data_IF_948828675045
#
_entry.id   IF_948828675045
#
_cell.length_a   1.000
_cell.length_b   1.000
_cell.length_c   1.000
_cell.angle_alpha   90.00
_cell.angle_beta   90.00
_cell.angle_gamma   90.00
#
_symmetry.space_group_name_H-M   'P 1'
#
loop_
_entity.id
_entity.type
_entity.pdbx_description
1 polymer ?
#
# COMPACT_ATOMS: atom_id res chain seq x y z
N UNK A 1 -7.03 7.79 -13.19
CA UNK A 1 -5.91 8.26 -11.99
C UNK A 1 -6.32 8.18 -10.65
N UNK A 2 -6.24 6.97 -10.10
CA UNK A 2 -6.55 6.53 -8.60
C UNK A 2 -4.98 6.43 -7.39
N UNK A 3 -5.44 7.94 -6.99
CA UNK A 3 -4.60 8.79 -6.12
C UNK A 3 -5.28 7.51 -4.92
N UNK A 4 -4.61 7.06 -3.91
CA UNK A 4 -4.44 6.85 -2.71
C UNK A 4 -3.60 7.70 -1.45
N UNK A 5 -4.09 8.30 -0.77
CA UNK A 5 -3.38 8.95 0.33
C UNK A 5 -3.68 7.68 1.34
N UNK A 6 -2.30 7.16 2.29
CA UNK A 6 -1.62 6.51 3.38
C UNK A 6 -1.42 7.25 4.57
N UNK A 7 -1.44 7.36 5.50
CA UNK A 7 -0.93 9.02 6.27
C UNK A 7 -0.17 9.76 5.17
N UNK A 8 0.94 10.11 5.74
CA UNK A 8 1.65 10.94 4.79
C UNK A 8 2.45 10.63 3.42
N UNK A 9 1.92 9.40 3.13
CA UNK A 9 2.37 8.79 1.85
C UNK A 9 1.02 8.89 0.75
N UNK A 10 1.28 9.17 -0.70
CA UNK A 10 0.36 9.08 -1.62
C UNK A 10 1.00 8.43 -2.74
N UNK A 11 -0.08 7.20 -2.76
CA UNK A 11 0.34 5.94 -4.07
C UNK A 11 -0.74 6.54 -4.91
N UNK A 12 -0.08 6.12 -6.30
CA UNK A 12 -0.73 6.20 -7.70
C UNK A 12 -1.33 4.43 -7.99
N UNK A 13 -2.21 4.22 -7.60
CA UNK A 13 -2.88 2.46 -8.15
C UNK A 13 -2.41 2.36 -9.53
N UNK A 14 -2.92 3.33 -10.03
CA UNK A 14 -3.07 3.19 -12.08
C UNK A 14 -2.06 2.66 -12.42
N UNK A 15 -0.10 3.23 -11.37
CA UNK A 15 1.07 2.87 -11.72
C UNK A 15 1.25 1.72 -11.29
N UNK A 16 0.59 0.70 -10.24
CA UNK A 16 0.87 -0.66 -9.46
C UNK A 16 1.18 -1.60 -10.66
N UNK A 17 2.06 -1.91 -10.95
CA UNK A 17 2.05 -3.52 -11.92
C UNK A 17 2.24 -5.02 -10.85
N UNK A 18 2.66 -4.45 -9.48
CA UNK A 18 3.25 -5.77 -8.44
C UNK A 18 3.21 -4.86 -7.42
N UNK A 19 2.82 -6.10 -6.13
CA UNK A 19 2.88 -5.40 -5.15
C UNK A 19 3.32 -6.83 -3.89
N UNK A 20 4.69 -6.28 -3.10
CA UNK A 20 4.99 -7.32 -2.49
C UNK A 20 4.69 -7.10 -0.84
N UNK A 21 4.37 -7.69 0.38
CA UNK A 21 4.46 -7.41 1.75
C UNK A 21 5.30 -7.87 2.43
N UNK A 22 6.50 -7.45 3.09
CA UNK A 22 7.55 -7.92 3.99
C UNK A 22 7.22 -7.55 5.40
N UNK A 23 6.67 -8.23 6.40
CA UNK A 23 6.27 -8.06 7.75
C UNK A 23 7.87 -8.71 8.55
N UNK A 24 7.99 -7.77 9.45
CA UNK A 24 9.16 -8.32 10.30
C UNK A 24 8.96 -9.13 11.55
N UNK A 25 9.41 -9.59 12.44
CA UNK A 25 9.16 -10.35 13.69
C UNK A 25 8.76 -9.30 14.66
N UNK A 26 8.85 -8.05 14.69
CA UNK A 26 8.66 -7.12 15.69
C UNK A 26 7.27 -6.61 15.50
N UNK A 27 6.39 -7.41 14.46
CA UNK A 27 4.98 -7.07 14.69
C UNK A 27 4.24 -5.60 14.54
N UNK A 28 5.06 -4.63 14.32
CA UNK A 28 4.40 -3.12 13.71
C UNK A 28 4.91 -2.58 13.06
N UNK A 29 5.43 -3.24 11.94
CA UNK A 29 5.96 -2.65 10.42
C UNK A 29 5.77 -3.50 9.69
N UNK A 30 5.42 -2.71 8.20
CA UNK A 30 5.28 -3.34 7.36
C UNK A 30 5.70 -2.82 6.17
N UNK A 31 6.46 -3.24 5.33
CA UNK A 31 6.95 -2.81 4.07
C UNK A 31 6.17 -3.64 2.81
N UNK A 32 6.05 -2.46 1.78
CA UNK A 32 4.91 -2.71 0.80
C UNK A 32 5.53 -2.26 -0.17
N UNK A 33 6.21 -3.15 -1.07
CA UNK A 33 7.05 -2.94 -2.59
C UNK A 33 5.65 -2.88 -3.27
N UNK A 34 5.46 -1.39 -4.24
CA UNK A 34 4.89 -1.08 -4.96
C UNK A 34 5.86 -0.99 -6.18
N UNK A 35 5.72 -2.17 -7.19
CA UNK A 35 6.73 -1.98 -8.41
C UNK A 35 5.44 -1.56 -9.23
N UNK A 36 6.24 -0.18 -10.31
CA UNK A 36 5.66 0.34 -11.33
C UNK A 36 5.30 1.66 -10.58
N UNK A 37 5.39 2.04 -9.52
CA UNK A 37 5.32 3.29 -8.64
C UNK A 37 6.50 4.13 -9.79
N UNK A 38 6.34 5.20 -10.03
CA UNK A 38 7.34 6.54 -10.63
C UNK A 38 8.93 6.65 -10.16
N UNK A 39 8.78 5.84 -8.46
CA UNK A 39 10.23 6.07 -8.01
C UNK A 39 10.33 4.62 -7.62
N UNK A 40 10.03 3.64 -7.59
CA UNK A 40 9.93 1.95 -7.12
C UNK A 40 10.60 2.26 -6.24
N UNK A 41 10.14 3.15 -5.48
CA UNK A 41 11.09 2.91 -4.10
C UNK A 41 9.66 2.64 -2.92
N UNK A 42 10.25 1.53 -1.87
CA UNK A 42 9.61 0.84 -1.29
C UNK A 42 9.13 1.20 -0.05
N UNK A 43 7.76 1.62 0.08
CA UNK A 43 7.08 2.27 1.11
C UNK A 43 6.77 1.11 2.52
N UNK A 44 7.73 1.83 3.41
CA UNK A 44 7.49 1.52 4.91
C UNK A 44 6.57 2.22 5.98
N UNK A 45 5.65 1.20 6.11
CA UNK A 45 3.90 1.49 6.36
C UNK A 45 4.55 1.29 8.29
N UNK A 46 3.97 2.53 9.26
CA UNK A 46 3.56 2.03 10.40
C UNK A 46 2.69 0.91 10.53
N UNK A 47 2.32 0.34 11.87
CA UNK A 47 1.01 -0.45 11.72
C UNK A 47 -0.28 0.35 12.01
N UNK A 48 -0.65 1.59 11.77
CA UNK A 48 -1.84 2.50 11.51
C UNK A 48 -2.15 2.20 10.14
N UNK A 49 -0.74 3.25 9.37
CA UNK A 49 -0.69 3.25 8.03
C UNK A 49 -1.05 1.89 7.25
N UNK A 50 -0.71 0.56 7.91
CA UNK A 50 -0.71 -0.64 7.85
C UNK A 50 -2.06 -0.77 7.33
N UNK A 51 -2.77 -0.64 8.58
CA UNK A 51 -4.03 -0.89 8.79
C UNK A 51 -5.01 -0.41 7.93
N UNK A 52 -4.54 0.99 7.68
CA UNK A 52 -5.34 2.24 6.87
C UNK A 52 -5.20 1.37 5.69
N UNK A 53 -4.20 1.09 4.80
CA UNK A 53 -3.98 0.03 3.50
C UNK A 53 -4.89 -0.82 3.80
N UNK A 54 -4.59 -1.88 4.56
CA UNK A 54 -5.72 -3.32 4.23
C UNK A 54 -7.39 -2.72 3.85
N UNK A 55 -7.80 -2.00 5.05
CA UNK A 55 -8.95 -1.72 5.14
C UNK A 55 -9.11 -1.04 3.33
N UNK A 56 -8.88 -0.19 2.70
CA UNK A 56 -8.68 0.65 1.55
C UNK A 56 -8.76 -0.61 0.26
N UNK A 57 -7.92 -1.70 0.52
CA UNK A 57 -8.09 -2.76 -0.99
C UNK A 57 -9.27 -3.79 -0.29
N UNK A 58 -9.69 -4.12 0.72
CA UNK A 58 -10.92 -4.76 0.96
C UNK A 58 -12.23 -3.70 0.28
N UNK A 59 -11.88 -2.69 0.50
CA UNK A 59 -13.35 -1.89 -0.01
C UNK A 59 -13.29 -1.89 -1.76
N UNK A 60 -11.78 -2.07 -1.91
CA UNK A 60 -11.57 -1.79 -3.69
C UNK A 60 -11.97 -3.38 -3.85
N UNK A 61 -11.49 -4.62 -3.34
CA UNK A 61 -12.06 -5.84 -3.79
C UNK A 61 -13.57 -6.10 -3.54
N UNK A 62 -14.06 -5.49 -2.45
CA UNK A 62 -15.63 -5.41 -2.73
C UNK A 62 -16.16 -5.13 -3.40
N UNK A 63 -15.91 -4.02 -4.22
CA UNK A 63 -16.50 -3.33 -4.96
C UNK A 63 -17.01 -4.17 -6.47
N UNK A 64 -18.50 -4.05 -6.58
CA UNK A 64 -18.56 -4.82 -8.18
C UNK A 64 -17.97 -3.92 -9.07
N UNK A 65 -16.97 -4.88 -10.02
CA UNK A 65 -16.51 -3.71 -11.43
C UNK A 65 -17.17 -3.65 -11.98
#
# INVERSE_FOLDING_TARGET
MHFVRIGKKTLNLDTVSYCEAQIWQDDMSLKVIFAGSSNNTPLVFTGADAKELWKYLDYVAEKPT
#
